data_IF_569560010006
#
_entry.id   IF_569560010006
#
_cell.length_a   1.000
_cell.length_b   1.000
_cell.length_c   1.000
_cell.angle_alpha   90.00
_cell.angle_beta   90.00
_cell.angle_gamma   90.00
#
_symmetry.space_group_name_H-M   'P 1'
#
loop_
_entity.id
_entity.type
_entity.pdbx_description
1 polymer ?
#
# COMPACT_ATOMS: atom_id res chain seq x y z
N UNK A 1 -42.02 4.95 40.01
CA UNK A 1 -40.78 4.35 38.78
C UNK A 1 -40.06 5.87 38.61
N UNK A 2 -38.46 5.33 38.61
CA UNK A 2 -37.53 6.36 38.33
C UNK A 2 -36.59 6.05 37.83
N UNK A 3 -36.47 6.63 36.58
CA UNK A 3 -35.74 6.26 35.71
C UNK A 3 -33.82 6.39 35.55
N UNK A 4 -32.98 5.76 36.41
CA UNK A 4 -32.07 6.92 36.62
C UNK A 4 -30.92 6.30 35.50
N UNK A 5 -30.90 7.70 34.78
CA UNK A 5 -29.36 7.89 33.34
C UNK A 5 -28.23 7.44 33.71
N UNK A 6 -28.14 6.46 32.93
CA UNK A 6 -26.21 5.91 33.42
C UNK A 6 -25.41 7.01 32.54
N UNK A 7 -24.55 8.17 33.51
CA UNK A 7 -23.98 8.87 32.77
C UNK A 7 -23.04 8.05 32.53
N UNK A 8 -22.44 7.63 30.95
CA UNK A 8 -21.47 6.65 30.13
C UNK A 8 -19.68 7.58 30.52
N UNK A 9 -19.25 7.96 31.30
CA UNK A 9 -17.66 8.51 31.08
C UNK A 9 -16.94 8.08 30.76
N UNK A 10 -16.74 7.93 29.10
CA UNK A 10 -15.53 7.28 28.47
C UNK A 10 -14.35 8.03 28.64
N UNK A 11 -13.53 7.83 30.21
CA UNK A 11 -12.24 8.64 30.01
C UNK A 11 -11.07 7.82 28.62
N UNK A 12 -11.08 8.82 28.14
CA UNK A 12 -10.28 9.20 26.80
C UNK A 12 -8.87 8.70 27.51
N UNK A 13 -8.41 7.41 26.99
CA UNK A 13 -7.28 7.00 27.43
C UNK A 13 -6.49 7.36 26.24
N UNK A 14 -5.54 8.93 26.78
CA UNK A 14 -4.80 9.50 25.87
C UNK A 14 -3.43 8.17 25.55
N UNK A 15 -3.47 7.35 24.28
CA UNK A 15 -2.39 6.80 23.78
C UNK A 15 -1.49 6.97 22.87
N UNK A 16 -0.35 7.85 23.13
CA UNK A 16 0.76 7.73 22.37
C UNK A 16 0.55 8.84 20.99
N UNK A 17 0.44 9.78 21.59
CA UNK A 17 0.69 10.59 20.23
C UNK A 17 2.62 10.47 20.86
N UNK A 18 3.53 10.31 20.06
CA UNK A 18 4.81 10.74 19.91
C UNK A 18 5.88 9.70 18.96
N UNK A 19 5.20 8.99 18.40
CA UNK A 19 5.75 8.39 17.59
C UNK A 19 5.44 7.99 16.07
N UNK A 20 5.06 8.72 15.10
CA UNK A 20 4.65 8.61 13.81
C UNK A 20 5.60 9.93 13.20
N UNK A 21 6.79 10.19 13.63
CA UNK A 21 7.38 11.59 12.55
C UNK A 21 9.00 10.55 13.02
N UNK A 22 9.06 9.62 11.93
CA UNK A 22 10.04 8.79 11.87
C UNK A 22 10.49 8.11 10.53
N UNK A 23 9.00 7.51 9.78
CA UNK A 23 9.14 6.87 8.87
C UNK A 23 8.62 7.35 7.82
N UNK A 24 8.96 8.20 7.45
CA UNK A 24 8.29 8.70 5.47
C UNK A 24 9.15 9.10 4.32
N UNK A 25 10.64 9.59 4.76
CA UNK A 25 11.46 9.98 3.78
C UNK A 25 12.42 8.32 2.83
N UNK A 26 11.99 7.30 3.44
CA UNK A 26 12.73 6.51 2.55
C UNK A 26 12.23 5.50 1.78
N UNK A 27 11.25 6.07 0.78
CA UNK A 27 11.19 4.89 -0.18
C UNK A 27 10.00 5.96 -1.48
N UNK A 28 10.94 7.15 -1.64
CA UNK A 28 10.58 7.53 -3.08
C UNK A 28 11.24 6.28 -4.32
N UNK A 29 10.53 5.17 -4.03
CA UNK A 29 10.45 3.92 -5.10
C UNK A 29 10.84 4.84 -6.17
N UNK A 30 12.00 4.83 -6.82
CA UNK A 30 11.74 5.39 -8.16
C UNK A 30 11.01 5.18 -9.28
N UNK A 31 9.94 5.95 -9.34
CA UNK A 31 8.43 5.41 -9.84
C UNK A 31 9.37 5.18 -11.37
N UNK A 32 8.94 4.03 -11.68
CA UNK A 32 9.10 3.13 -13.34
C UNK A 32 7.87 2.42 -13.51
N UNK A 33 7.28 3.67 -14.84
CA UNK A 33 5.96 3.62 -15.32
C UNK A 33 6.13 2.39 -15.65
N UNK A 34 7.47 1.21 -15.68
CA UNK A 34 7.42 -0.07 -16.52
C UNK A 34 7.54 -1.35 -15.79
N UNK A 35 6.64 -2.35 -15.94
CA UNK A 35 6.38 -3.47 -15.20
C UNK A 35 8.15 -3.58 -15.10
N UNK A 36 7.79 -4.99 -13.63
CA UNK A 36 9.02 -4.91 -13.54
C UNK A 36 9.18 -6.66 -13.63
N UNK A 37 10.36 -6.83 -14.19
CA UNK A 37 10.73 -8.25 -14.48
C UNK A 37 10.29 -8.99 -13.38
N UNK A 38 9.89 -10.35 -13.70
CA UNK A 38 10.23 -11.43 -12.76
C UNK A 38 11.03 -11.64 -12.12
N UNK A 39 12.03 -11.40 -12.65
CA UNK A 39 13.31 -11.45 -12.12
C UNK A 39 13.58 -10.59 -10.63
N UNK A 40 13.40 -8.97 -11.35
CA UNK A 40 12.88 -8.24 -9.92
C UNK A 40 12.57 -8.67 -8.47
N UNK A 41 11.51 -8.91 -9.41
CA UNK A 41 10.15 -9.42 -8.07
C UNK A 41 11.01 -10.59 -7.60
N UNK A 42 11.19 -11.92 -7.96
CA UNK A 42 11.51 -12.82 -7.23
C UNK A 42 13.28 -12.34 -6.65
N UNK A 43 13.80 -11.85 -6.77
CA UNK A 43 15.02 -10.81 -6.02
C UNK A 43 14.51 -10.36 -4.86
N UNK A 44 13.78 -9.56 -4.81
CA UNK A 44 13.19 -8.52 -4.53
C UNK A 44 13.11 -8.87 -3.23
N UNK A 45 11.43 -10.08 -3.15
CA UNK A 45 10.82 -10.09 -2.39
C UNK A 45 10.25 -12.13 -2.44
N UNK A 46 11.07 -12.46 -2.94
CA UNK A 46 10.97 -13.73 -3.22
C UNK A 46 10.32 -14.77 -3.87
N UNK A 47 10.46 -15.64 -4.26
CA UNK A 47 9.53 -17.09 -4.87
C UNK A 47 7.87 -16.69 -4.61
N UNK A 48 7.45 -16.48 -3.01
CA UNK A 48 6.34 -16.83 -2.77
C UNK A 48 5.53 -15.27 -3.12
N UNK A 49 6.19 -14.19 -3.49
CA UNK A 49 5.49 -13.47 -3.98
C UNK A 49 5.12 -13.18 -5.54
N UNK A 50 5.09 -13.84 -5.91
CA UNK A 50 4.52 -14.24 -7.80
C UNK A 50 3.19 -13.21 -8.09
N UNK A 51 2.65 -13.81 -7.36
CA UNK A 51 1.08 -13.58 -7.66
C UNK A 51 0.60 -11.52 -7.49
N UNK A 52 1.38 -11.72 -6.66
CA UNK A 52 1.23 -9.90 -6.02
C UNK A 52 2.33 -8.77 -6.76
N UNK A 53 2.96 -9.62 -7.14
CA UNK A 53 4.15 -8.71 -8.18
C UNK A 53 3.25 -9.02 -9.62
N UNK A 54 2.77 -10.02 -9.91
CA UNK A 54 1.99 -9.98 -11.13
C UNK A 54 0.99 -8.87 -11.46
N UNK A 55 0.14 -9.15 -10.16
CA UNK A 55 -0.65 -7.78 -9.83
C UNK A 55 -0.02 -6.16 -10.06
N UNK A 56 1.09 -6.17 -9.55
CA UNK A 56 1.70 -5.00 -9.28
C UNK A 56 2.13 -4.82 -10.50
N UNK A 57 2.44 -5.18 -11.73
CA UNK A 57 2.85 -5.04 -13.18
C UNK A 57 1.52 -5.07 -14.09
N UNK A 58 0.37 -6.03 -13.93
CA UNK A 58 -0.67 -5.87 -14.75
C UNK A 58 -1.40 -4.51 -14.25
N UNK A 59 -1.09 -3.97 -12.54
CA UNK A 59 -1.69 -3.09 -12.68
C UNK A 59 -1.22 -1.55 -12.82
N UNK A 60 0.34 -1.59 -13.15
CA UNK A 60 1.25 -0.33 -13.62
C UNK A 60 0.83 -0.56 -15.23
N UNK A 61 0.99 -1.34 -15.61
CA UNK A 61 0.48 -1.52 -17.62
C UNK A 61 -0.47 -0.83 -18.05
N UNK A 62 -1.74 -1.30 -17.01
CA UNK A 62 -2.98 -0.69 -17.46
C UNK A 62 -2.79 1.02 -16.89
N UNK A 63 -2.58 1.62 -15.71
CA UNK A 63 -2.40 3.12 -15.54
C UNK A 63 -1.26 3.39 -16.70
N UNK A 64 -0.56 2.70 -17.28
CA UNK A 64 0.22 3.01 -18.36
C UNK A 64 -0.67 3.39 -19.96
N UNK A 65 -1.09 2.56 -20.16
CA UNK A 65 -2.22 2.41 -21.54
C UNK A 65 -3.08 3.44 -21.44
N UNK A 66 -4.02 3.92 -19.87
CA UNK A 66 -5.09 4.47 -20.21
C UNK A 66 -4.21 5.62 -19.97
N UNK A 67 -3.38 6.28 -19.13
CA UNK A 67 -2.66 7.69 -19.34
C UNK A 67 -2.19 8.01 -20.67
N UNK A 68 -1.77 7.43 -22.23
CA UNK A 68 -1.44 7.22 -22.97
C UNK A 68 -2.90 7.54 -23.87
N UNK A 69 -4.83 7.55 -23.16
CA UNK A 69 -5.62 7.68 -23.71
C UNK A 69 -6.24 8.82 -22.73
N UNK A 70 -5.46 9.39 -22.09
CA UNK A 70 -6.20 10.13 -20.84
C UNK A 70 -7.05 9.81 -20.01
N UNK A 71 -7.47 8.86 -20.45
CA UNK A 71 -8.50 7.93 -19.14
C UNK A 71 -8.26 8.67 -18.03
N UNK A 72 -9.24 8.69 -17.02
CA UNK A 72 -9.02 9.13 -15.64
C UNK A 72 -8.70 8.50 -14.77
N UNK A 73 -9.61 6.79 -15.00
CA UNK A 73 -8.94 5.28 -14.43
C UNK A 73 -7.39 5.00 -14.43
N UNK A 74 -6.81 5.67 -15.16
CA UNK A 74 -5.17 5.45 -15.36
C UNK A 74 -5.19 6.12 -13.53
N UNK A 75 -5.31 6.95 -13.18
CA UNK A 75 -5.36 6.71 -11.33
C UNK A 75 -5.61 6.13 -10.42
N UNK A 76 -6.95 5.39 -10.71
CA UNK A 76 -6.83 4.33 -10.09
C UNK A 76 -6.43 2.50 -10.31
N UNK A 77 -6.00 2.35 -11.28
CA UNK A 77 -4.71 1.58 -11.55
C UNK A 77 -3.60 2.26 -11.01
N UNK A 78 -3.18 2.89 -10.66
CA UNK A 78 -1.98 3.63 -10.22
C UNK A 78 -1.68 3.32 -8.89
N UNK A 79 -3.18 3.85 -8.44
CA UNK A 79 -3.47 3.37 -6.43
C UNK A 79 -3.19 2.16 -6.40
N UNK A 80 -3.91 1.18 -7.47
CA UNK A 80 -3.32 -0.31 -6.75
C UNK A 80 -2.78 -0.88 -7.23
N UNK A 81 -1.83 -0.52 -8.32
CA UNK A 81 -0.25 -1.32 -8.02
C UNK A 81 0.93 -0.64 -6.82
N UNK A 82 0.63 0.84 -6.38
CA UNK A 82 0.93 1.22 -5.00
C UNK A 82 0.66 0.46 -4.09
N UNK A 83 -0.74 0.39 -3.72
CA UNK A 83 -0.97 -0.44 -3.15
C UNK A 83 -0.07 -1.86 -2.79
N UNK A 84 -0.20 -2.64 -3.77
CA UNK A 84 0.29 -3.99 -4.04
C UNK A 84 2.06 -3.98 -3.78
N UNK A 85 2.21 -2.66 -4.37
CA UNK A 85 4.14 -2.48 -3.99
C UNK A 85 4.44 -2.43 -2.51
N UNK A 86 3.59 -1.88 -1.77
CA UNK A 86 3.25 -1.34 -0.10
C UNK A 86 2.88 -2.90 0.61
N UNK A 87 2.41 -3.50 0.19
CA UNK A 87 2.44 -4.87 0.63
C UNK A 87 3.19 -5.80 0.48
N UNK A 88 3.70 -5.96 -1.02
CA UNK A 88 5.58 -6.57 -1.34
C UNK A 88 6.26 -6.00 -0.23
N UNK A 89 6.53 -5.26 0.19
CA UNK A 89 7.48 -4.33 1.00
C UNK A 89 7.08 -4.91 2.31
N UNK A 90 5.50 -4.90 2.94
CA UNK A 90 5.49 -5.10 4.11
C UNK A 90 5.23 -6.30 4.34
N UNK A 91 5.57 -7.51 3.38
CA UNK A 91 5.77 -8.99 3.71
C UNK A 91 6.79 -9.64 3.91
N UNK A 92 7.45 -8.80 2.85
CA UNK A 92 9.29 -9.01 3.44
C UNK A 92 9.80 -8.23 4.05
N UNK A 93 9.16 -7.50 4.38
CA UNK A 93 9.75 -6.80 6.26
C UNK A 93 9.63 -7.78 7.24
N UNK A 94 8.06 -8.52 6.96
CA UNK A 94 7.57 -9.12 8.01
C UNK A 94 8.61 -10.95 8.11
N UNK A 95 9.52 -10.94 6.83
CA UNK A 95 10.15 -12.38 6.90
C UNK A 95 8.96 -13.40 5.82
N UNK A 96 8.00 -13.08 5.14
CA UNK A 96 6.90 -13.89 5.03
C UNK A 96 7.29 -13.82 3.22
#
# INVERSE_FOLDING_TARGET
MKIRKITLTIAGATMLAGAAAAITSAQAATYSPEPRSTQWCHETFGENQHDLCNYYNWASENARVLRAENDPQAEDYQFQADEALRRLYAEKKQGI
#
